data_IF_036185729476
#
_entry.id   IF_036185729476
#
_cell.length_a   1.000
_cell.length_b   1.000
_cell.length_c   1.000
_cell.angle_alpha   90.00
_cell.angle_beta   90.00
_cell.angle_gamma   90.00
#
_symmetry.space_group_name_H-M   'P 1'
#
loop_
_entity.id
_entity.type
_entity.pdbx_description
1 polymer ?
#
# COMPACT_ATOMS: atom_id res chain seq x y z
N UNK A 1 -13.87 -11.28 -9.48
CA UNK A 1 -12.49 -9.82 -9.06
C UNK A 1 -11.34 -10.63 -8.50
N UNK A 2 -10.40 -9.89 -8.87
CA UNK A 2 -8.95 -10.35 -8.53
C UNK A 2 -8.55 -9.60 -7.05
N UNK A 3 -8.31 -11.12 -6.64
CA UNK A 3 -8.12 -10.61 -4.78
C UNK A 3 -6.67 -10.65 -4.22
N UNK A 4 -6.23 -9.71 -3.30
CA UNK A 4 -4.66 -10.06 -3.15
C UNK A 4 -4.43 -11.33 -2.39
N UNK A 5 -3.27 -12.09 -2.47
CA UNK A 5 -3.10 -13.34 -1.97
C UNK A 5 -3.11 -13.36 -0.29
N UNK A 6 -3.78 -14.81 0.41
CA UNK A 6 -3.39 -14.22 2.07
C UNK A 6 -2.36 -13.71 2.42
N UNK A 7 -1.19 -14.51 1.57
CA UNK A 7 0.42 -13.81 2.06
C UNK A 7 0.28 -12.52 2.02
N UNK A 8 0.42 -11.60 1.10
CA UNK A 8 0.11 -10.07 0.54
C UNK A 8 -0.79 -9.46 1.87
N UNK A 9 -1.63 -10.06 2.33
CA UNK A 9 -2.94 -9.77 3.30
C UNK A 9 -2.05 -9.31 4.39
N UNK A 10 -1.75 -11.05 4.80
CA UNK A 10 -0.86 -11.32 5.86
C UNK A 10 0.52 -10.01 6.78
N UNK A 11 1.04 -10.03 5.47
CA UNK A 11 2.49 -9.24 5.59
C UNK A 11 2.49 -7.57 5.69
N UNK A 12 0.90 -7.24 5.14
CA UNK A 12 0.58 -6.13 4.99
C UNK A 12 0.20 -5.69 6.41
N UNK A 13 -0.63 -6.30 7.17
CA UNK A 13 -0.65 -6.32 8.82
C UNK A 13 0.40 -6.03 9.64
N UNK A 14 0.73 -7.52 9.52
CA UNK A 14 2.31 -7.55 10.19
C UNK A 14 3.36 -6.60 10.25
N UNK A 15 3.37 -5.86 9.08
CA UNK A 15 4.07 -5.00 8.73
C UNK A 15 3.32 -3.14 9.48
N UNK A 16 2.80 -3.28 9.32
CA UNK A 16 1.41 -2.57 10.20
C UNK A 16 1.58 -2.33 11.70
N UNK A 17 1.31 -3.49 12.12
CA UNK A 17 1.47 -3.86 13.68
C UNK A 17 2.85 -4.03 14.23
N UNK A 18 4.14 -4.05 13.68
CA UNK A 18 5.50 -3.92 14.06
C UNK A 18 5.90 -2.43 14.14
N UNK A 19 5.67 -1.82 12.56
CA UNK A 19 5.48 -0.21 12.85
C UNK A 19 5.25 0.21 14.00
N UNK A 20 3.28 -0.11 13.82
CA UNK A 20 2.75 0.85 15.49
C UNK A 20 3.62 0.12 16.72
N UNK A 21 4.63 -1.06 17.29
CA UNK A 21 4.86 -1.01 18.10
C UNK A 21 5.98 -0.53 18.23
N UNK A 22 6.84 -0.32 17.17
CA UNK A 22 8.19 0.55 16.75
C UNK A 22 8.35 1.93 17.26
N UNK A 23 7.02 2.59 16.75
CA UNK A 23 6.54 3.90 16.92
C UNK A 23 6.24 3.73 18.60
N UNK A 24 5.41 3.08 19.26
CA UNK A 24 5.04 2.99 19.96
C UNK A 24 6.21 3.12 21.50
N UNK A 25 7.01 2.24 21.52
CA UNK A 25 8.31 2.26 22.23
C UNK A 25 8.94 3.51 22.03
N UNK A 26 9.27 4.40 21.16
CA UNK A 26 10.21 5.84 21.06
C UNK A 26 9.00 6.42 21.69
N UNK A 27 7.86 6.83 21.17
CA UNK A 27 6.86 7.69 22.06
C UNK A 27 7.10 7.30 23.38
N UNK A 28 6.75 5.97 24.08
CA UNK A 28 6.77 5.68 25.20
C UNK A 28 8.22 6.16 26.07
N UNK A 29 9.38 6.13 25.04
CA UNK A 29 10.59 6.19 25.88
C UNK A 29 10.62 7.19 26.57
N UNK A 30 10.44 8.60 26.19
CA UNK A 30 10.25 9.81 26.50
C UNK A 30 9.46 10.05 27.89
N UNK A 31 8.92 8.78 28.26
CA UNK A 31 7.96 9.00 29.84
C UNK A 31 8.90 7.99 30.91
N UNK A 32 9.86 7.78 30.31
CA UNK A 32 10.54 6.49 31.23
C UNK A 32 12.43 7.77 31.20
N UNK A 33 12.62 7.54 33.08
CA UNK A 33 13.80 8.22 33.52
C UNK A 33 14.87 7.91 32.38
N UNK A 34 15.50 8.74 31.55
CA UNK A 34 16.80 8.35 30.84
C UNK A 34 18.24 7.60 31.33
N UNK A 35 18.46 6.44 31.27
CA UNK A 35 19.43 5.65 31.46
C UNK A 35 18.57 4.63 32.70
N UNK A 36 17.03 4.55 32.78
CA UNK A 36 16.63 3.77 33.68
C UNK A 36 16.54 2.55 32.41
N UNK A 37 16.82 1.10 33.01
CA UNK A 37 15.90 -0.29 32.46
C UNK A 37 14.97 -0.21 31.64
N UNK A 38 14.35 0.72 31.57
CA UNK A 38 13.05 0.78 30.83
C UNK A 38 13.28 1.63 29.59
N UNK A 39 13.75 2.74 29.87
CA UNK A 39 14.18 3.27 28.98
C UNK A 39 14.98 3.14 28.21
N UNK A 40 16.23 2.03 28.43
CA UNK A 40 16.98 1.11 27.65
C UNK A 40 16.12 0.08 26.85
N UNK A 41 15.22 -0.44 27.13
CA UNK A 41 14.68 -1.46 26.92
C UNK A 41 13.69 -0.91 25.58
N UNK A 42 12.88 0.25 26.08
CA UNK A 42 12.15 0.80 24.98
C UNK A 42 12.82 0.82 23.73
N UNK A 43 14.23 1.54 23.59
CA UNK A 43 14.91 1.85 22.78
C UNK A 43 15.63 0.49 22.00
N UNK A 44 15.48 -0.60 22.71
CA UNK A 44 16.18 -2.08 22.31
C UNK A 44 14.76 -2.65 21.22
N UNK A 45 13.61 -2.36 21.80
CA UNK A 45 12.53 -2.71 20.93
C UNK A 45 12.70 -1.99 20.05
N UNK A 46 12.67 -0.67 20.10
CA UNK A 46 12.86 0.17 18.49
C UNK A 46 13.56 -0.40 17.63
N UNK A 47 14.79 -1.02 18.08
CA UNK A 47 16.20 -1.30 16.90
C UNK A 47 15.27 -2.48 16.29
N UNK A 48 14.56 -3.17 17.40
CA UNK A 48 14.82 -4.69 16.55
C UNK A 48 13.56 -4.91 15.94
N UNK A 49 12.35 -4.23 16.39
CA UNK A 49 11.70 -4.27 15.46
C UNK A 49 11.33 -3.12 14.13
N UNK A 50 12.43 -2.60 13.99
CA UNK A 50 12.49 -1.67 13.09
C UNK A 50 13.70 -1.76 11.77
N UNK A 51 14.66 -3.09 12.50
CA UNK A 51 15.34 -4.36 11.60
C UNK A 51 13.95 -4.81 11.24
N UNK A 52 12.72 -5.99 11.49
CA UNK A 52 12.26 -6.71 11.23
C UNK A 52 11.16 -5.75 10.16
N UNK A 53 10.49 -4.97 10.67
CA UNK A 53 10.25 -4.26 9.88
C UNK A 53 10.97 -3.73 8.07
N UNK A 54 12.07 -3.38 8.19
CA UNK A 54 12.81 -3.57 7.35
C UNK A 54 12.80 -4.78 6.57
N UNK A 55 13.04 -5.95 7.13
CA UNK A 55 13.39 -7.25 6.27
C UNK A 55 12.09 -7.37 5.70
N UNK A 56 11.08 -6.92 6.54
CA UNK A 56 9.46 -7.41 5.56
C UNK A 56 9.38 -6.26 4.47
N UNK A 57 9.52 -5.09 4.53
CA UNK A 57 9.90 -4.32 3.63
C UNK A 57 10.27 -4.99 2.47
N UNK A 58 11.54 -5.27 2.54
CA UNK A 58 12.08 -5.74 1.57
C UNK A 58 11.12 -7.30 0.58
N UNK A 59 10.94 -7.99 1.57
CA UNK A 59 10.58 -9.13 1.32
C UNK A 59 8.89 -8.72 0.63
N UNK A 60 7.95 -7.83 1.23
CA UNK A 60 6.97 -7.51 0.43
C UNK A 60 7.06 -6.69 -1.14
N UNK A 61 8.01 -5.87 -1.06
CA UNK A 61 8.75 -5.73 -2.44
C UNK A 61 8.91 -6.24 -3.19
N UNK A 62 9.85 -7.28 -2.49
CA UNK A 62 10.37 -8.53 -3.63
C UNK A 62 8.82 -9.67 -3.84
N UNK A 63 8.08 -10.10 -3.23
CA UNK A 63 6.75 -10.67 -3.32
C UNK A 63 5.88 -9.65 -4.54
N UNK A 64 5.44 -8.44 -4.29
CA UNK A 64 4.81 -7.53 -4.93
C UNK A 64 5.67 -7.67 -6.70
N UNK A 65 6.85 -7.49 -6.33
CA UNK A 65 6.95 -7.42 -8.25
C UNK A 65 7.17 -9.06 -8.25
N UNK A 66 6.99 -10.17 -7.77
CA UNK A 66 6.91 -11.45 -8.51
C UNK A 66 5.59 -11.95 -8.39
N UNK A 67 4.74 -11.55 -7.84
CA UNK A 67 3.31 -11.61 -8.08
C UNK A 67 2.30 -9.96 -8.32
N UNK A 68 2.69 -9.39 -9.38
CA UNK A 68 2.25 -8.24 -10.07
C UNK A 68 0.79 -8.53 -9.86
N UNK A 69 0.23 -6.91 -8.84
CA UNK A 69 -1.36 -6.94 -8.50
C UNK A 69 -1.98 -7.31 -10.03
N UNK A 70 -3.70 -7.69 -10.12
CA UNK A 70 -3.81 -8.19 -10.99
C UNK A 70 -4.32 -6.79 -11.71
N UNK A 71 -4.74 -6.66 -13.05
CA UNK A 71 -4.80 -5.82 -13.78
C UNK A 71 -6.16 -5.08 -13.21
N UNK A 72 -5.70 -4.27 -12.63
CA UNK A 72 -7.32 -3.15 -11.81
C UNK A 72 -7.19 -2.75 -13.81
N UNK A 73 -8.42 -2.97 -14.08
CA UNK A 73 -8.93 -2.75 -15.39
C UNK A 73 -9.60 -1.50 -15.23
N UNK A 74 -8.32 0.08 -15.09
CA UNK A 74 -9.05 1.30 -14.99
C UNK A 74 -10.16 1.18 -16.45
N UNK A 75 -11.39 0.78 -16.32
CA UNK A 75 -12.36 1.00 -17.84
C UNK A 75 -12.75 2.35 -17.75
N UNK A 76 -12.23 3.39 -17.16
CA UNK A 76 -11.77 4.59 -17.45
C UNK A 76 -11.06 5.15 -18.33
N UNK A 77 -10.95 4.74 -19.78
CA UNK A 77 -10.32 5.15 -20.58
C UNK A 77 -11.19 5.34 -21.76
N UNK A 78 -12.66 5.63 -22.45
CA UNK A 78 -13.35 6.10 -23.39
C UNK A 78 -14.03 5.56 -23.65
N UNK A 79 -15.50 5.67 -23.59
CA UNK A 79 -16.69 5.41 -24.18
C UNK A 79 -16.96 6.43 -24.54
N UNK A 80 -16.01 7.99 -24.28
CA UNK A 80 -16.75 9.11 -24.80
C UNK A 80 -16.44 9.52 -26.44
N UNK A 81 -15.18 9.34 -26.62
CA UNK A 81 -14.54 9.78 -27.81
C UNK A 81 -15.48 8.98 -29.01
N UNK A 82 -16.00 7.41 -29.14
CA UNK A 82 -16.74 7.22 -29.48
C UNK A 82 -18.18 7.93 -29.98
N UNK A 83 -18.74 8.48 -29.03
CA UNK A 83 -20.52 9.39 -28.84
C UNK A 83 -20.28 10.54 -30.22
N UNK A 84 -19.11 10.94 -29.72
CA UNK A 84 -18.98 12.58 -30.78
C UNK A 84 -18.86 12.30 -32.20
N UNK A 85 -18.68 11.15 -32.83
CA UNK A 85 -18.38 10.48 -34.05
C UNK A 85 -19.81 10.01 -34.90
N UNK A 86 -20.72 10.07 -33.74
CA UNK A 86 -22.61 9.53 -34.07
C UNK A 86 -23.00 10.64 -34.50
N UNK A 87 -22.74 11.66 -33.80
CA UNK A 87 -24.21 12.63 -33.72
C UNK A 87 -22.90 13.86 -35.22
N UNK A 88 -22.35 13.48 -35.76
CA UNK A 88 -21.81 14.35 -36.48
C UNK A 88 -22.37 13.80 -38.08
N UNK A 89 -22.88 12.93 -38.53
CA UNK A 89 -23.34 12.16 -39.39
C UNK A 89 -24.91 12.33 -40.01
N UNK A 90 -25.61 12.86 -39.33
CA UNK A 90 -27.40 12.82 -39.85
C UNK A 90 -27.64 14.02 -40.74
N UNK A 91 -26.67 15.33 -40.88
CA UNK A 91 -26.84 16.37 -41.44
C UNK A 91 -26.46 17.02 -43.04
N UNK A 92 -25.90 15.69 -43.71
CA UNK A 92 -25.57 15.92 -45.02
C UNK A 92 -26.59 14.91 -45.99
N UNK A 93 -27.95 14.71 -45.50
CA UNK A 93 -28.42 13.99 -46.87
C UNK A 93 -29.77 14.27 -46.53
N UNK A 94 -30.03 14.96 -47.15
CA UNK A 94 -31.70 15.45 -47.85
C UNK A 94 -32.09 16.68 -48.15
N UNK A 95 -31.39 16.90 -49.79
CA UNK A 95 -31.52 18.01 -50.95
C UNK A 95 -31.94 17.37 -52.24
N UNK A 96 -33.31 17.23 -52.22
CA UNK A 96 -33.68 17.14 -53.63
C UNK A 96 -35.31 18.00 -53.59
#
# INVERSE_FOLDING_TARGET
MAHFSRLQITLHWLTLLLTGIAYAAIELRGWAPKGSSVYLFMKDIHYDMGVLVWALMFLRLYLKHKYPDPVRIRSLRLPLLTRIRSLRLPLLTGST
#
